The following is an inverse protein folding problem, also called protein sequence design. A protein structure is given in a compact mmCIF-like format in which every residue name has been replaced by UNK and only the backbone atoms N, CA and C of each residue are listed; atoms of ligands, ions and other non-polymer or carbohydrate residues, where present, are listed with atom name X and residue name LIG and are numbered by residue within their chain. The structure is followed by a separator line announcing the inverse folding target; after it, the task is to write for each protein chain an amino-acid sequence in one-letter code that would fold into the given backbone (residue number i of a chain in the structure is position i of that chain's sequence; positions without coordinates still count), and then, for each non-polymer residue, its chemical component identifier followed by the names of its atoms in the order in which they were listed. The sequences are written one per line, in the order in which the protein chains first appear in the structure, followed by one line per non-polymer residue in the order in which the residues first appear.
data_IF_128822522577
#
_entry.id   IF_128822522577
#
_cell.length_a   1.000
_cell.length_b   1.000
_cell.length_c   1.000
_cell.angle_alpha   90.00
_cell.angle_beta   90.00
_cell.angle_gamma   90.00
#
_symmetry.space_group_name_H-M   'P 1'
#
loop_
_entity.id
_entity.type
_entity.pdbx_description
1 polymer ?
#
# COMPACT_ATOMS: atom_id res chain seq x y z
N UNK A 1 28.44 12.78 -26.10
CA UNK A 1 28.18 13.07 -25.31
C UNK A 1 27.39 12.33 -25.34
N UNK A 2 27.26 10.98 -23.80
CA UNK A 2 26.78 10.29 -23.83
C UNK A 2 25.32 10.74 -22.93
N UNK A 3 23.92 10.28 -23.04
CA UNK A 3 23.30 10.87 -22.44
C UNK A 3 22.96 10.13 -21.42
N UNK A 4 23.06 10.79 -19.90
CA UNK A 4 23.08 9.98 -18.56
C UNK A 4 21.55 10.12 -18.34
N UNK A 5 20.65 10.71 -18.79
CA UNK A 5 19.48 10.82 -17.82
C UNK A 5 18.81 9.40 -18.02
N UNK A 6 19.16 8.76 -18.75
CA UNK A 6 17.84 7.19 -18.88
C UNK A 6 18.07 6.66 -17.69
N UNK A 7 18.82 6.96 -16.24
CA UNK A 7 18.78 5.97 -14.62
C UNK A 7 17.73 6.35 -14.20
N UNK A 8 16.56 7.05 -14.48
CA UNK A 8 15.42 7.45 -13.97
C UNK A 8 14.61 6.30 -13.26
N UNK A 9 15.60 5.86 -12.48
CA UNK A 9 14.38 5.03 -11.80
C UNK A 9 13.50 4.32 -12.12
N UNK A 10 12.82 3.73 -12.84
CA UNK A 10 11.33 3.04 -13.30
C UNK A 10 10.79 2.95 -11.86
N UNK A 11 10.22 3.91 -11.33
CA UNK A 11 9.54 3.24 -10.30
C UNK A 11 8.49 2.11 -10.38
N UNK A 12 9.18 1.12 -9.91
CA UNK A 12 8.59 -0.67 -10.18
C UNK A 12 7.61 -0.12 -9.59
N UNK A 13 6.43 -1.12 -10.37
CA UNK A 13 4.89 -0.86 -9.87
C UNK A 13 4.78 -1.47 -8.66
N UNK A 14 4.18 -1.50 -7.74
CA UNK A 14 4.06 -1.60 -6.30
C UNK A 14 2.71 -1.29 -5.43
N UNK A 15 2.58 -2.76 -4.60
CA UNK A 15 1.00 -2.77 -3.99
C UNK A 15 1.57 -1.90 -2.04
N UNK A 16 0.82 -1.25 -1.89
CA UNK A 16 1.34 -0.67 -0.63
C UNK A 16 0.23 -1.20 0.34
N UNK A 17 -0.01 -1.58 1.34
CA UNK A 17 -0.48 -1.76 2.47
C UNK A 17 -0.66 -1.08 3.66
N UNK A 18 -1.66 -0.07 4.10
CA UNK A 18 -1.67 0.70 5.51
C UNK A 18 -2.28 0.02 6.35
N UNK A 19 -2.01 -0.63 7.65
CA UNK A 19 -2.56 -0.76 8.87
C UNK A 19 -2.93 0.16 9.90
N UNK A 20 -4.03 0.48 9.97
CA UNK A 20 -4.14 1.59 11.55
C UNK A 20 -5.01 0.55 12.67
N UNK A 21 -3.72 -0.42 13.62
CA UNK A 21 -4.22 -0.82 14.93
C UNK A 21 -5.09 -0.31 15.40
N UNK A 22 -6.02 -0.76 16.09
CA UNK A 22 -7.21 -0.65 17.63
C UNK A 22 -7.53 -1.99 18.03
N UNK A 23 -7.56 -1.73 19.41
CA UNK A 23 -7.93 -3.18 20.13
C UNK A 23 -9.12 -4.09 19.95
N UNK A 24 -9.85 -3.77 19.63
CA UNK A 24 -11.58 -3.97 18.96
C UNK A 24 -11.52 -4.31 17.22
N UNK A 25 -11.14 -3.31 16.41
CA UNK A 25 -10.85 -3.48 15.27
C UNK A 25 -9.68 -2.94 14.77
N UNK A 26 -9.16 -3.30 13.60
CA UNK A 26 -7.42 -2.91 12.66
C UNK A 26 -8.23 -2.45 11.60
N UNK A 27 -8.23 -1.23 10.94
CA UNK A 27 -7.86 -0.74 9.37
C UNK A 27 -7.23 -1.14 8.89
N UNK A 28 -7.39 -1.62 7.21
CA UNK A 28 -6.57 -1.24 6.21
C UNK A 28 -6.75 -0.62 5.17
N UNK A 29 -5.81 -0.69 4.23
CA UNK A 29 -5.72 0.16 3.48
C UNK A 29 -5.18 -0.43 2.22
N UNK A 30 -5.67 -0.58 0.75
CA UNK A 30 -4.57 -1.09 -0.24
C UNK A 30 -4.29 -0.10 -0.97
N UNK A 31 -3.13 0.12 -1.72
CA UNK A 31 -3.12 0.93 -3.03
C UNK A 31 -1.92 0.40 -3.92
N UNK A 32 -2.16 0.67 -5.28
CA UNK A 32 -0.83 0.77 -6.30
C UNK A 32 -0.80 2.05 -6.70
N UNK A 33 0.92 1.91 -6.26
CA UNK A 33 1.56 2.48 -6.91
C UNK A 33 2.24 2.26 -8.31
N UNK A 34 1.53 2.85 -9.33
CA UNK A 34 2.05 3.05 -10.60
C UNK A 34 3.13 3.99 -11.40
N UNK A 35 4.31 4.31 -10.95
CA UNK A 35 4.84 5.10 -11.85
C UNK A 35 4.76 6.61 -10.58
N UNK A 36 4.02 7.46 -11.58
CA UNK A 36 3.43 8.64 -10.70
C UNK A 36 1.81 8.60 -10.46
N UNK A 37 1.15 7.64 -10.62
CA UNK A 37 -0.10 7.20 -10.42
C UNK A 37 -0.50 6.35 -9.45
N UNK A 38 -1.18 7.00 -8.11
CA UNK A 38 -1.83 6.06 -6.87
C UNK A 38 -3.37 6.26 -7.45
N UNK A 39 -3.73 4.68 -7.21
CA UNK A 39 -4.79 4.00 -7.37
C UNK A 39 -5.27 3.15 -5.85
N UNK A 40 -6.79 3.40 -5.51
CA UNK A 40 -7.32 2.41 -4.45
C UNK A 40 -7.32 1.37 -4.55
N UNK A 41 -7.06 0.60 -4.43
CA UNK A 41 -7.54 -1.43 -4.34
C UNK A 41 -8.55 -1.21 -3.64
N UNK A 42 -8.03 -1.21 -2.17
CA UNK A 42 -9.61 -1.60 -1.04
C UNK A 42 -9.38 -0.86 0.23
N UNK A 43 -10.09 -0.91 0.93
CA UNK A 43 -10.31 -0.21 2.12
C UNK A 43 -11.24 -1.31 3.08
N UNK A 44 -10.79 -1.70 4.05
CA UNK A 44 -11.77 -2.45 4.97
C UNK A 44 -11.33 -2.25 6.32
N UNK A 45 -12.15 -3.05 7.52
CA UNK A 45 -11.54 -3.39 8.83
C UNK A 45 -11.63 -4.80 8.71
N UNK A 46 -11.06 -5.10 10.19
CA UNK A 46 -10.71 -6.74 10.42
C UNK A 46 -11.14 -6.63 11.95
N UNK A 47 -12.25 -7.46 12.09
CA UNK A 47 -12.80 -7.29 14.19
C UNK A 47 -12.14 -8.41 14.39
N UNK A 48 -11.52 -7.95 15.60
CA UNK A 48 -10.37 -8.34 16.71
C UNK A 48 -10.73 -9.02 17.33
N UNK A 49 -12.14 -9.25 17.86
CA UNK A 49 -12.91 -9.90 19.09
C UNK A 49 -13.53 -11.17 19.00
N UNK A 50 -12.57 -11.56 17.92
CA UNK A 50 -13.05 -13.22 18.46
C UNK A 50 -11.39 -13.93 18.44
N UNK A 51 -10.44 -13.58 18.88
CA UNK A 51 -9.42 -14.15 19.66
C UNK A 51 -9.71 -14.61 21.16
N UNK A 52 -10.40 -15.84 21.03
CA UNK A 52 -10.64 -16.38 22.23
C UNK A 52 -9.17 -17.28 22.33
N UNK A 53 -8.33 -17.63 22.99
CA UNK A 53 -7.24 -17.98 23.18
C UNK A 53 -6.97 -19.45 22.58
#
# INVERSE_FOLDING_TARGET
MLNIAVMLNEKKERIIMGIDPGTAVMGYGVILEKGNKTELISLGVVKMTHLDD
#
